data_IF_012028126620
#
_entry.id   IF_012028126620
#
_cell.length_a   1.000
_cell.length_b   1.000
_cell.length_c   1.000
_cell.angle_alpha   90.00
_cell.angle_beta   90.00
_cell.angle_gamma   90.00
#
_symmetry.space_group_name_H-M   'P 1'
#
loop_
_entity.id
_entity.type
_entity.pdbx_description
1 polymer ?
#
# COMPACT_ATOMS: atom_id res chain seq x y z
N UNK A 1 45.09 -4.68 11.59
CA UNK A 1 44.04 -3.54 11.74
C UNK A 1 44.16 -3.01 10.70
N UNK A 2 43.37 -2.75 9.39
CA UNK A 2 43.50 -1.55 8.82
C UNK A 2 42.28 -1.10 8.86
N UNK A 3 41.52 -0.10 8.72
CA UNK A 3 39.99 0.57 8.96
C UNK A 3 40.00 0.93 7.80
N UNK A 4 38.84 -0.21 7.50
CA UNK A 4 38.21 0.05 6.18
C UNK A 4 37.39 2.02 5.79
N UNK A 5 37.66 2.69 5.10
CA UNK A 5 37.27 3.96 5.20
C UNK A 5 35.75 3.89 4.58
N UNK A 6 34.99 4.20 5.03
CA UNK A 6 33.37 4.02 4.50
C UNK A 6 33.25 4.79 3.06
N UNK A 7 32.92 3.61 2.12
CA UNK A 7 33.35 4.17 0.61
C UNK A 7 31.64 4.61 0.58
N UNK A 8 31.10 5.35 1.58
CA UNK A 8 29.78 6.08 0.93
C UNK A 8 29.81 7.20 0.02
N UNK A 9 28.83 7.25 -1.11
CA UNK A 9 29.31 8.56 -2.11
C UNK A 9 27.46 9.47 -1.63
N UNK A 10 28.39 10.75 -1.45
CA UNK A 10 26.93 11.75 -1.46
C UNK A 10 26.24 11.94 -2.57
N UNK A 11 25.15 12.57 -3.16
CA UNK A 11 24.44 13.14 -4.31
C UNK A 11 23.46 14.16 -3.78
N UNK A 12 23.68 15.08 -4.67
CA UNK A 12 22.64 15.94 -4.48
C UNK A 12 21.35 16.78 -5.72
N UNK A 13 20.20 16.56 -5.89
CA UNK A 13 19.41 16.55 -6.73
C UNK A 13 18.51 17.53 -6.63
N UNK A 14 18.32 18.46 -7.57
CA UNK A 14 17.64 19.90 -7.10
C UNK A 14 15.78 19.19 -7.36
N UNK A 15 15.02 19.27 -6.40
CA UNK A 15 13.39 19.22 -6.39
C UNK A 15 13.30 20.18 -6.58
N UNK A 16 13.55 21.50 -6.21
CA UNK A 16 12.83 22.61 -5.78
C UNK A 16 11.49 23.10 -6.59
N UNK A 17 11.50 22.45 -7.82
CA UNK A 17 10.51 22.26 -9.07
C UNK A 17 9.34 21.31 -9.11
N UNK A 18 9.75 20.50 -8.16
CA UNK A 18 8.24 19.63 -7.79
C UNK A 18 7.63 20.04 -6.42
N UNK A 19 6.50 19.66 -6.38
CA UNK A 19 5.56 19.72 -5.28
C UNK A 19 5.64 18.60 -4.28
N UNK A 20 5.73 18.48 -2.55
CA UNK A 20 5.91 17.51 -1.81
C UNK A 20 5.29 15.88 -2.41
N UNK A 21 4.36 16.44 -2.78
CA UNK A 21 4.12 14.54 -3.31
C UNK A 21 5.22 14.52 -4.63
N UNK A 22 5.74 14.95 -5.37
CA UNK A 22 6.22 15.11 -6.22
C UNK A 22 7.53 14.49 -5.36
N UNK A 23 8.27 15.17 -4.49
CA UNK A 23 9.35 14.89 -3.66
C UNK A 23 9.39 13.66 -2.73
N UNK A 24 7.80 13.24 -2.16
CA UNK A 24 7.46 12.28 -1.54
C UNK A 24 7.37 11.04 -2.43
N UNK A 25 7.19 11.05 -3.53
CA UNK A 25 6.65 9.85 -4.50
C UNK A 25 8.89 9.43 -5.20
N UNK A 26 9.57 10.64 -5.42
CA UNK A 26 11.05 9.86 -5.23
C UNK A 26 11.73 9.74 -4.15
N UNK A 27 11.31 10.10 -2.92
CA UNK A 27 11.88 9.88 -1.28
C UNK A 27 11.46 8.01 -1.58
N UNK A 28 10.14 7.80 -1.65
CA UNK A 28 9.44 6.27 -1.60
C UNK A 28 10.24 5.39 -2.48
N UNK A 29 10.07 5.70 -4.02
CA UNK A 29 11.11 4.87 -4.66
C UNK A 29 12.46 4.53 -4.69
N UNK A 30 13.19 5.83 -4.16
CA UNK A 30 14.47 5.55 -3.51
C UNK A 30 14.63 4.44 -2.60
N UNK A 31 13.52 4.92 -1.65
CA UNK A 31 13.99 3.50 -0.23
C UNK A 31 13.65 2.23 -1.05
N UNK A 32 12.82 1.82 -2.33
CA UNK A 32 12.83 0.93 -2.79
C UNK A 32 13.95 0.60 -3.77
N UNK A 33 14.65 1.46 -4.26
CA UNK A 33 15.82 0.62 -4.34
C UNK A 33 17.08 0.41 -3.64
N UNK A 34 17.15 -0.36 -2.36
CA UNK A 34 17.32 -0.14 -0.65
C UNK A 34 18.66 -0.86 -1.05
N UNK A 35 19.49 -1.44 -1.83
CA UNK A 35 20.59 -1.81 -1.38
C UNK A 35 21.60 -0.83 -1.89
N UNK A 36 21.30 -0.13 -2.46
CA UNK A 36 22.28 0.92 -2.92
C UNK A 36 22.18 2.41 -2.12
N UNK A 37 20.86 2.72 -1.51
CA UNK A 37 20.73 3.95 -1.03
C UNK A 37 20.59 3.53 0.81
N UNK A 38 21.44 4.36 1.66
CA UNK A 38 21.71 4.32 3.03
C UNK A 38 20.54 5.62 3.60
N UNK A 39 20.39 6.29 3.20
CA UNK A 39 19.85 7.64 3.32
C UNK A 39 19.39 8.23 1.85
N UNK A 40 18.00 8.92 2.53
CA UNK A 40 17.72 10.55 1.65
C UNK A 40 17.04 11.33 2.26
N UNK A 41 17.15 12.45 2.13
CA UNK A 41 16.70 13.43 2.78
C UNK A 41 16.76 14.77 2.21
N UNK A 42 14.98 15.38 2.36
CA UNK A 42 14.81 16.83 1.46
C UNK A 42 15.30 17.67 2.05
N UNK A 43 15.66 18.82 1.86
CA UNK A 43 15.60 20.31 2.64
C UNK A 43 13.97 20.95 1.73
N UNK A 44 13.27 21.46 2.54
CA UNK A 44 12.40 22.35 1.55
C UNK A 44 12.98 23.48 1.29
N UNK A 45 13.71 23.99 2.08
CA UNK A 45 14.03 25.84 2.14
C UNK A 45 15.63 25.53 0.93
N UNK A 46 16.06 24.93 1.02
CA UNK A 46 17.28 25.00 -0.45
C UNK A 46 16.57 24.01 -1.49
N UNK A 47 15.43 23.44 -1.37
CA UNK A 47 14.82 22.76 -2.71
C UNK A 47 15.75 21.14 -3.18
N UNK A 48 16.75 20.91 -2.30
CA UNK A 48 18.23 19.97 -2.58
C UNK A 48 17.52 18.67 -1.96
N UNK A 49 17.28 17.41 -2.83
CA UNK A 49 17.30 16.17 -1.92
C UNK A 49 18.95 15.84 -1.84
N UNK A 50 19.35 15.31 -1.04
CA UNK A 50 20.55 14.47 -0.82
C UNK A 50 20.33 13.34 -0.50
N UNK A 51 21.12 12.16 -0.90
CA UNK A 51 21.28 11.07 -1.20
C UNK A 51 22.50 10.60 -1.21
N UNK A 52 22.17 9.09 0.52
CA UNK A 52 23.96 8.96 0.50
C UNK A 52 23.74 7.64 0.28
N UNK A 53 24.64 6.84 -0.50
CA UNK A 53 24.98 6.11 -1.73
C UNK A 53 25.96 4.75 -0.43
N UNK A 54 25.99 3.36 -1.29
CA UNK A 54 27.04 2.19 -0.34
C UNK A 54 27.94 2.75 -1.21
N UNK A 55 28.20 2.84 -2.39
CA UNK A 55 29.48 3.08 -3.06
C UNK A 55 29.08 3.96 -4.54
N UNK A 56 30.13 4.06 -5.42
CA UNK A 56 29.97 5.04 -6.32
C UNK A 56 29.04 4.39 -7.35
N UNK A 57 29.31 3.13 -7.68
CA UNK A 57 28.50 2.08 -8.88
C UNK A 57 27.04 2.49 -8.76
N UNK A 58 26.35 2.71 -7.67
CA UNK A 58 25.01 2.98 -7.23
C UNK A 58 24.84 4.51 -7.80
N UNK A 59 25.77 5.37 -8.50
CA UNK A 59 25.33 6.46 -8.63
C UNK A 59 24.68 6.80 -9.65
N UNK A 60 25.20 6.21 -11.25
CA UNK A 60 24.58 6.25 -12.43
C UNK A 60 22.66 5.89 -12.39
N UNK A 61 22.77 4.71 -11.48
CA UNK A 61 21.20 4.12 -11.25
C UNK A 61 20.22 5.17 -10.74
N UNK A 62 21.33 5.58 -9.17
CA UNK A 62 19.89 6.64 -8.66
C UNK A 62 19.91 8.03 -9.49
N UNK A 63 20.90 8.22 -10.19
CA UNK A 63 20.66 9.51 -11.44
C UNK A 63 19.88 9.21 -12.12
N UNK A 64 19.64 7.99 -12.81
CA UNK A 64 18.92 8.01 -13.50
C UNK A 64 17.10 7.58 -13.05
N UNK A 65 17.22 7.16 -11.86
CA UNK A 65 15.82 6.75 -11.30
C UNK A 65 15.17 8.24 -11.06
N UNK A 66 16.05 9.29 -10.42
CA UNK A 66 15.53 10.20 -9.60
C UNK A 66 15.55 11.83 -11.03
N UNK A 67 16.16 11.28 -12.51
CA UNK A 67 15.88 12.49 -13.76
C UNK A 67 14.57 11.50 -13.97
N UNK A 68 14.33 9.85 -13.95
CA UNK A 68 13.20 9.67 -14.72
C UNK A 68 11.73 9.77 -13.72
N UNK A 69 12.11 9.83 -12.33
CA UNK A 69 10.90 10.48 -11.82
C UNK A 69 10.32 11.85 -11.91
N UNK A 70 11.33 12.85 -11.40
CA UNK A 70 11.52 14.14 -12.35
C UNK A 70 10.46 14.70 -13.14
N UNK A 71 10.92 14.12 -14.93
CA UNK A 71 10.32 14.14 -15.85
C UNK A 71 8.67 13.86 -15.83
N UNK A 72 8.54 12.52 -14.74
CA UNK A 72 7.14 11.83 -14.48
C UNK A 72 6.27 12.94 -14.07
N UNK A 73 6.73 13.31 -12.66
CA UNK A 73 6.21 14.61 -11.65
C UNK A 73 6.00 15.28 -12.13
N UNK A 74 6.54 16.45 -12.76
CA UNK A 74 6.86 17.61 -13.61
C UNK A 74 5.40 18.13 -13.66
N UNK A 75 4.49 17.20 -13.92
CA UNK A 75 3.17 17.21 -14.34
C UNK A 75 1.80 16.91 -13.06
N UNK A 76 2.26 16.79 -11.91
CA UNK A 76 0.90 16.75 -11.13
C UNK A 76 1.32 17.52 -9.75
N UNK A 77 0.53 18.63 -10.25
CA UNK A 77 0.41 19.97 -8.69
C UNK A 77 -0.41 18.91 -7.63
N UNK A 78 -0.17 19.68 -5.95
CA UNK A 78 -0.59 18.86 -5.55
C UNK A 78 -1.79 19.66 -4.84
N UNK A 79 -2.95 18.79 -5.15
CA UNK A 79 -4.45 19.12 -5.10
C UNK A 79 -5.28 18.63 -3.83
N UNK A 80 -5.42 19.65 -2.53
CA UNK A 80 -5.92 18.91 -1.16
C UNK A 80 -7.53 19.72 -1.99
N UNK A 81 -8.05 18.42 -1.90
CA UNK A 81 -9.87 18.52 -1.73
C UNK A 81 -10.57 19.24 -0.54
N UNK A 82 -10.22 18.23 0.55
CA UNK A 82 -10.32 18.35 2.13
C UNK A 82 -9.39 18.16 3.20
N UNK A 83 -9.92 19.00 3.93
CA UNK A 83 -8.73 19.29 5.31
C UNK A 83 -9.65 19.05 6.45
N UNK A 84 -9.01 18.60 7.49
CA UNK A 84 -9.77 18.49 9.10
C UNK A 84 -8.98 18.94 10.08
N UNK A 85 -8.95 19.37 11.09
CA UNK A 85 -8.22 19.88 12.02
C UNK A 85 -8.62 18.98 13.34
N UNK A 86 -7.88 18.26 13.71
CA UNK A 86 -8.39 18.04 15.29
C UNK A 86 -8.67 18.87 16.50
N UNK A 87 -9.94 19.23 17.14
CA UNK A 87 -10.14 19.34 17.84
C UNK A 87 -8.85 18.80 19.00
N UNK A 88 -8.62 18.09 19.41
CA UNK A 88 -7.72 17.31 20.56
C UNK A 88 -6.60 16.01 19.78
N UNK A 89 -5.12 17.00 19.94
CA UNK A 89 -4.12 15.80 19.57
C UNK A 89 -3.85 15.45 20.90
N UNK A 90 -3.30 14.41 21.23
CA UNK A 90 -2.83 13.31 21.70
C UNK A 90 -1.01 13.32 21.72
N UNK A 91 -0.39 13.83 20.97
CA UNK A 91 1.00 13.64 20.90
C UNK A 91 1.74 12.66 21.86
N UNK A 92 2.65 11.97 21.68
CA UNK A 92 3.18 11.22 21.75
C UNK A 92 4.53 10.04 21.87
N UNK A 93 5.53 10.02 22.32
CA UNK A 93 6.76 8.82 21.34
C UNK A 93 5.50 7.38 21.04
N UNK A 94 4.52 7.96 20.57
CA UNK A 94 3.82 6.39 19.63
C UNK A 94 4.23 4.60 19.16
N UNK A 95 5.68 5.48 18.33
CA UNK A 95 6.45 3.85 18.37
C UNK A 95 7.05 3.31 19.25
N UNK A 96 7.35 3.92 20.34
CA UNK A 96 8.05 3.52 21.79
C UNK A 96 6.81 3.20 22.18
N UNK A 97 5.86 3.80 22.69
CA UNK A 97 4.53 3.33 23.15
C UNK A 97 4.01 1.81 22.64
N UNK A 98 3.81 1.52 21.50
CA UNK A 98 3.75 0.01 20.75
C UNK A 98 4.61 -0.64 20.70
N UNK A 99 5.81 -0.48 20.92
CA UNK A 99 6.79 -1.68 21.27
C UNK A 99 6.86 -1.84 22.68
N UNK A 100 6.05 -1.10 23.54
CA UNK A 100 6.33 -1.37 24.98
C UNK A 100 4.55 -2.00 25.73
N UNK A 101 3.53 -1.80 24.57
CA UNK A 101 2.52 -2.57 24.57
C UNK A 101 2.53 -3.99 24.09
N UNK A 102 1.95 -4.36 25.34
CA UNK A 102 2.14 -5.97 25.27
C UNK A 102 0.71 -6.99 24.33
N UNK A 103 -0.16 -6.19 24.03
CA UNK A 103 -1.21 -6.13 22.80
C UNK A 103 -0.66 -6.08 21.38
N UNK A 104 0.27 -5.90 20.77
CA UNK A 104 1.12 -5.54 20.16
C UNK A 104 2.24 -6.77 20.19
N UNK A 105 2.47 -7.39 18.96
CA UNK A 105 2.87 -9.02 19.15
C UNK A 105 4.01 -8.33 17.56
N UNK A 106 5.67 -8.60 17.49
CA UNK A 106 6.14 -8.54 16.52
C UNK A 106 6.72 -10.04 16.12
N UNK A 107 6.37 -10.41 15.37
CA UNK A 107 7.00 -11.84 14.67
C UNK A 107 7.93 -12.11 13.95
N UNK A 108 8.05 -10.81 13.29
CA UNK A 108 9.49 -11.04 12.39
C UNK A 108 8.96 -9.04 11.69
N UNK A 109 10.45 -8.95 10.60
CA UNK A 109 10.40 -8.03 9.92
C UNK A 109 9.28 -7.68 9.27
N UNK A 110 7.89 -6.78 9.42
CA UNK A 110 7.04 -6.57 8.79
C UNK A 110 5.83 -7.31 8.77
N UNK A 111 5.80 -7.67 10.05
CA UNK A 111 4.67 -8.98 10.52
C UNK A 111 4.41 -8.43 11.93
N UNK A 112 3.42 -7.96 11.93
CA UNK A 112 2.61 -7.63 13.37
C UNK A 112 1.15 -8.60 13.37
N UNK A 113 1.32 -9.11 14.73
CA UNK A 113 0.31 -9.32 15.61
C UNK A 113 -0.81 -8.92 16.38
N UNK A 114 -2.23 -9.01 16.88
CA UNK A 114 -2.33 -8.24 17.45
C UNK A 114 -3.79 -9.08 18.59
N UNK A 115 -3.55 -8.45 19.70
CA UNK A 115 -4.32 -9.18 21.08
C UNK A 115 -4.84 -8.09 21.86
N UNK A 116 -5.62 -8.45 22.77
CA UNK A 116 -6.24 -7.23 24.06
C UNK A 116 -7.14 -6.50 23.32
N UNK A 117 -6.78 -4.89 23.88
CA UNK A 117 -7.56 -3.49 23.66
C UNK A 117 -6.73 -3.32 21.81
N UNK A 118 -6.05 -3.94 21.50
CA UNK A 118 -5.70 -3.13 19.97
C UNK A 118 -6.29 -4.07 19.12
N UNK A 119 -6.38 -5.37 19.35
CA UNK A 119 -7.25 -6.26 18.62
C UNK A 119 -8.93 -5.93 18.59
N UNK A 120 -9.38 -5.06 19.69
CA UNK A 120 -10.68 -4.88 19.74
C UNK A 120 -10.98 -3.12 18.88
N UNK A 121 -9.91 -2.31 19.15
CA UNK A 121 -9.92 -1.01 18.45
C UNK A 121 -9.22 -1.49 16.41
N UNK A 122 -8.85 -2.45 16.12
CA UNK A 122 -8.50 -3.06 15.31
C UNK A 122 -10.10 -3.73 14.53
N UNK A 123 -10.22 -4.33 15.45
CA UNK A 123 -12.11 -4.60 15.05
C UNK A 123 -13.04 -3.63 14.86
N UNK A 124 -13.15 -2.60 16.06
CA UNK A 124 -13.88 -1.37 15.23
C UNK A 124 -14.12 -0.98 14.02
N UNK A 125 -12.46 -0.35 13.64
CA UNK A 125 -12.16 0.01 12.47
C UNK A 125 -12.89 -1.22 11.12
N UNK A 126 -12.10 -2.62 11.29
CA UNK A 126 -13.12 -3.01 10.41
C UNK A 126 -14.59 -3.13 10.25
N UNK A 127 -15.00 -3.25 10.88
CA UNK A 127 -17.00 -2.73 11.66
C UNK A 127 -17.46 -1.37 10.73
N UNK A 128 -16.31 -0.40 10.84
CA UNK A 128 -16.43 0.72 10.60
C UNK A 128 -16.37 0.79 9.04
N UNK A 129 -15.70 0.15 8.51
CA UNK A 129 -15.27 0.13 7.12
C UNK A 129 -16.26 -0.85 6.17
N UNK A 130 -16.21 -1.88 6.86
CA UNK A 130 -17.59 -2.95 6.57
C UNK A 130 -19.19 -2.05 6.21
N UNK A 131 -19.06 -1.08 7.12
CA UNK A 131 -20.99 -0.84 7.53
C UNK A 131 -20.97 0.48 6.10
N UNK A 132 -19.71 0.88 5.62
CA UNK A 132 -19.22 1.93 4.61
C UNK A 132 -19.84 1.37 3.47
N UNK A 133 -19.36 0.03 3.12
CA UNK A 133 -19.49 -0.67 2.03
C UNK A 133 -20.98 -0.91 1.72
N UNK A 134 -21.37 -1.54 3.48
CA UNK A 134 -22.56 -2.22 2.88
C UNK A 134 -23.89 -1.03 2.80
N UNK A 135 -23.55 -0.10 3.27
CA UNK A 135 -24.22 1.26 2.73
C UNK A 135 -23.67 1.81 1.28
N UNK A 136 -23.58 0.81 0.31
CA UNK A 136 -23.19 0.80 -0.74
C UNK A 136 -23.74 -0.39 -1.74
N UNK A 137 -24.27 -1.48 -0.80
CA UNK A 137 -24.96 -2.46 -1.27
C UNK A 137 -23.69 -3.29 -1.75
N UNK A 138 -22.73 -3.46 -0.95
CA UNK A 138 -21.30 -4.17 -2.07
C UNK A 138 -21.83 -5.57 -1.39
N UNK A 139 -21.49 -6.57 -2.60
CA UNK A 139 -21.59 -7.84 -2.36
C UNK A 139 -20.24 -8.62 -1.62
N UNK A 140 -20.40 -8.93 -0.61
CA UNK A 140 -19.14 -8.84 0.47
C UNK A 140 -18.44 -10.87 -0.59
N UNK A 141 -16.83 -10.84 -0.30
CA UNK A 141 -16.63 -11.56 -1.26
C UNK A 141 -14.88 -11.76 -0.30
N UNK A 142 -15.24 -13.25 -0.37
CA UNK A 142 -14.11 -13.62 0.50
C UNK A 142 -12.40 -14.76 -0.43
N UNK A 143 -11.48 -14.41 -0.44
CA UNK A 143 -10.54 -14.82 -1.36
C UNK A 143 -9.61 -15.39 -0.62
N UNK A 144 -8.68 -16.48 -1.12
CA UNK A 144 -7.47 -16.95 -0.69
C UNK A 144 -6.58 -15.38 -0.38
N UNK A 145 -5.43 -15.43 0.30
CA UNK A 145 -4.34 -14.83 0.21
C UNK A 145 -3.11 -15.27 -1.05
N UNK A 146 -3.07 -16.36 -1.07
CA UNK A 146 -2.54 -16.96 -2.37
C UNK A 146 -3.14 -17.01 -3.62
N UNK A 147 -2.39 -15.99 -4.57
CA UNK A 147 -3.06 -16.40 -5.77
C UNK A 147 -1.91 -16.91 -6.99
N UNK A 148 -2.67 -17.48 -8.33
CA UNK A 148 -1.66 -17.61 -9.57
C UNK A 148 -0.70 -16.46 -9.64
N UNK A 149 0.60 -16.74 -9.74
CA UNK A 149 1.44 -15.66 -10.54
C UNK A 149 0.85 -15.38 -11.69
N UNK A 150 0.28 -16.47 -12.68
CA UNK A 150 -0.25 -15.98 -14.00
C UNK A 150 -1.60 -14.86 -13.98
N UNK A 151 -1.75 -14.65 -12.85
CA UNK A 151 -2.63 -13.25 -12.80
C UNK A 151 -1.92 -12.28 -12.54
N UNK A 152 -1.15 -12.31 -12.21
CA UNK A 152 -0.45 -10.93 -11.97
C UNK A 152 0.13 -10.66 -13.61
N UNK A 153 0.55 -11.68 -13.85
CA UNK A 153 1.44 -11.34 -14.99
C UNK A 153 0.30 -11.18 -16.25
N UNK A 154 -1.13 -11.72 -16.19
CA UNK A 154 -2.38 -11.04 -17.13
C UNK A 154 -2.88 -9.65 -17.07
N UNK A 155 -2.43 -9.00 -15.43
CA UNK A 155 -2.91 -7.90 -15.19
C UNK A 155 -1.64 -6.59 -15.26
N UNK A 156 -0.35 -7.20 -15.73
CA UNK A 156 0.80 -6.68 -16.10
C UNK A 156 1.38 -6.01 -14.97
N UNK A 157 0.78 -6.99 -13.67
CA UNK A 157 1.46 -6.04 -12.14
C UNK A 157 3.09 -6.10 -12.10
N UNK A 158 3.75 -6.96 -12.65
CA UNK A 158 5.38 -6.81 -12.82
C UNK A 158 5.79 -6.25 -13.30
N UNK A 159 5.01 -5.59 -14.71
CA UNK A 159 5.70 -4.41 -15.63
C UNK A 159 5.52 -2.84 -14.39
N UNK A 160 4.87 -2.85 -13.19
CA UNK A 160 4.35 -1.94 -12.33
C UNK A 160 4.83 -1.61 -11.42
N UNK A 161 5.05 -3.18 -10.42
CA UNK A 161 5.53 -2.89 -8.96
C UNK A 161 6.05 -3.91 -8.99
N UNK A 162 7.05 -4.68 -9.52
CA UNK A 162 7.74 -6.04 -9.39
C UNK A 162 8.41 -6.09 -8.12
N UNK A 163 8.80 -4.80 -7.44
CA UNK A 163 9.70 -5.28 -6.46
C UNK A 163 8.74 -5.34 -4.53
N UNK A 164 6.96 -5.22 -5.04
CA UNK A 164 6.24 -5.55 -3.68
C UNK A 164 6.13 -7.18 -3.58
N UNK A 165 6.06 -7.74 -4.93
CA UNK A 165 5.48 -9.33 -4.82
C UNK A 165 6.31 -10.12 -4.02
N UNK A 166 5.65 -10.89 -3.53
CA UNK A 166 6.24 -12.04 -2.92
C UNK A 166 6.17 -13.66 -2.97
N UNK A 167 6.82 -13.86 -3.58
CA UNK A 167 6.90 -15.15 -4.41
C UNK A 167 6.70 -16.74 -3.54
N UNK A 168 5.87 -17.29 -3.67
CA UNK A 168 5.43 -18.96 -3.09
C UNK A 168 5.75 -20.40 -3.29
N UNK A 169 6.80 -20.37 -3.21
CA UNK A 169 7.61 -21.97 -3.43
C UNK A 169 7.75 -23.13 -2.21
N UNK A 170 7.34 -24.31 -3.25
CA UNK A 170 7.59 -25.64 -2.28
C UNK A 170 8.39 -26.58 -2.76
N UNK A 171 8.88 -27.76 -2.06
CA UNK A 171 9.78 -28.57 -2.34
C UNK A 171 8.99 -29.57 -3.63
N UNK A 172 9.51 -30.25 -4.46
CA UNK A 172 9.16 -30.88 -5.18
C UNK A 172 8.34 -32.63 -4.91
N UNK A 173 7.27 -33.02 -5.76
CA UNK A 173 7.11 -33.86 -5.23
C UNK A 173 8.19 -34.80 -5.44
N UNK A 174 9.62 -35.08 -4.89
CA UNK A 174 10.64 -36.11 -5.18
C UNK A 174 10.62 -36.67 -3.66
N UNK A 175 10.47 -37.91 -3.67
CA UNK A 175 10.64 -38.90 -2.02
C UNK A 175 12.18 -38.64 -1.82
N UNK A 176 13.22 -38.46 -2.55
CA UNK A 176 14.54 -38.29 -2.55
C UNK A 176 14.73 -37.48 -1.88
N UNK A 177 13.97 -35.93 -2.22
CA UNK A 177 14.46 -34.51 -2.26
C UNK A 177 13.79 -34.35 -0.75
N UNK A 178 12.62 -34.87 -0.24
CA UNK A 178 11.65 -34.97 1.37
C UNK A 178 12.73 -35.42 2.07
N UNK A 179 13.12 -36.43 1.95
CA UNK A 179 13.66 -37.28 2.23
C UNK A 179 15.26 -36.60 3.31
N UNK A 180 15.99 -36.53 2.06
CA UNK A 180 17.30 -35.46 2.30
C UNK A 180 17.18 -34.13 3.37
N UNK A 181 16.10 -33.94 2.71
CA UNK A 181 15.18 -32.41 3.74
C UNK A 181 15.28 -32.75 5.12
N UNK A 182 14.30 -33.56 4.98
CA UNK A 182 13.95 -34.14 6.49
C UNK A 182 15.07 -34.34 7.26
N UNK A 183 15.66 -35.09 6.35
CA UNK A 183 17.23 -35.91 6.99
C UNK A 183 18.11 -34.77 7.81
N UNK A 184 18.56 -34.07 7.08
CA UNK A 184 19.07 -32.46 7.73
C UNK A 184 18.78 -31.68 9.10
N UNK A 185 17.23 -31.79 8.57
CA UNK A 185 16.21 -30.94 9.52
C UNK A 185 16.32 -31.51 11.26
N UNK A 186 16.88 -32.81 10.50
CA UNK A 186 17.17 -33.64 12.36
C UNK A 186 18.40 -33.23 12.66
N UNK A 187 19.32 -32.71 12.13
CA UNK A 187 20.81 -32.74 12.66
C UNK A 187 21.26 -31.83 13.80
N UNK A 188 21.60 -32.57 15.20
CA UNK A 188 21.86 -31.81 16.08
C UNK A 188 22.49 -30.29 16.13
N UNK A 189 23.27 -30.03 14.92
CA UNK A 189 23.85 -28.63 14.39
C UNK A 189 22.99 -27.86 13.47
N UNK A 190 22.10 -28.20 13.17
CA UNK A 190 21.16 -27.41 12.18
C UNK A 190 20.63 -26.45 13.26
N UNK A 191 20.35 -25.09 13.48
CA UNK A 191 20.34 -24.26 13.76
C UNK A 191 19.20 -23.26 12.57
N UNK A 192 18.05 -23.28 12.60
CA UNK A 192 17.36 -22.84 11.30
C UNK A 192 16.72 -23.54 10.30
N UNK A 193 16.86 -22.79 8.96
CA UNK A 193 15.80 -23.75 8.01
C UNK A 193 17.75 -24.53 7.28
N UNK A 194 17.16 -25.87 6.45
CA UNK A 194 18.00 -26.84 5.55
C UNK A 194 18.13 -25.58 4.50
N UNK A 195 19.38 -26.31 4.25
CA UNK A 195 19.99 -25.94 2.35
C UNK A 195 18.61 -25.93 1.71
N UNK A 196 17.73 -25.26 0.98
CA UNK A 196 17.12 -24.99 0.18
C UNK A 196 16.95 -24.91 -1.65
N UNK A 197 18.58 -24.56 -1.10
CA UNK A 197 19.14 -23.92 -2.82
C UNK A 197 19.05 -24.81 -3.97
N UNK A 198 18.58 -24.94 -4.72
CA UNK A 198 18.10 -25.55 -5.99
C UNK A 198 17.20 -27.04 -5.76
N UNK A 199 16.61 -26.92 -4.67
CA UNK A 199 15.89 -27.80 -3.96
C UNK A 199 14.20 -27.60 -4.58
N UNK A 200 14.00 -26.04 -4.54
CA UNK A 200 12.50 -25.74 -4.74
C UNK A 200 12.08 -25.92 -5.77
N UNK A 201 10.83 -25.95 -6.53
CA UNK A 201 10.31 -25.82 -7.27
C UNK A 201 9.53 -24.28 -7.79
N UNK A 202 10.18 -23.70 -8.80
CA UNK A 202 9.45 -22.66 -9.55
C UNK A 202 8.29 -21.90 -9.52
N UNK A 203 8.27 -20.50 -8.64
CA UNK A 203 7.08 -20.17 -7.92
C UNK A 203 5.85 -20.15 -9.16
N UNK A 204 5.23 -20.96 -8.71
CA UNK A 204 3.84 -20.24 -9.13
C UNK A 204 2.58 -20.15 -8.84
N UNK A 205 3.13 -19.26 -7.84
CA UNK A 205 1.92 -18.77 -6.98
C UNK A 205 2.90 -17.53 -6.02
N UNK A 206 1.77 -16.17 -6.01
CA UNK A 206 2.38 -15.29 -4.96
C UNK A 206 1.47 -14.68 -4.21
N UNK A 207 1.77 -13.97 -2.77
CA UNK A 207 0.74 -13.70 -1.80
C UNK A 207 0.28 -12.47 -2.47
N UNK A 208 -0.83 -12.19 -2.69
CA UNK A 208 -1.54 -11.42 -3.32
C UNK A 208 -1.11 -9.38 -2.93
N UNK A 209 -0.43 -8.49 -3.78
CA UNK A 209 0.12 -7.39 -3.08
C UNK A 209 -1.36 -6.31 -3.55
N UNK A 210 -2.52 -6.82 -3.32
CA UNK A 210 -3.92 -5.85 -3.26
C UNK A 210 -5.17 -7.18 -3.43
N UNK A 211 -5.87 -6.45 -2.42
CA UNK A 211 -7.20 -7.34 -1.90
C UNK A 211 -8.22 -7.49 -2.85
N UNK A 212 -8.29 -6.88 -3.91
CA UNK A 212 -9.22 -6.78 -4.65
C UNK A 212 -8.91 -6.89 -6.19
N UNK A 213 -7.53 -7.81 -6.29
CA UNK A 213 -6.79 -8.23 -7.85
C UNK A 213 -7.97 -9.29 -8.06
N UNK A 214 -7.99 -10.62 -7.46
CA UNK A 214 -9.02 -11.76 -7.71
C UNK A 214 -10.73 -11.53 -8.34
N UNK A 215 -10.75 -9.94 -7.79
CA UNK A 215 -12.37 -9.73 -8.30
C UNK A 215 -12.55 -9.68 -9.82
N UNK A 216 -11.54 -8.77 -10.21
CA UNK A 216 -11.49 -8.69 -11.62
C UNK A 216 -11.72 -9.63 -12.88
N UNK A 217 -10.78 -10.90 -12.80
CA UNK A 217 -10.83 -12.07 -13.71
C UNK A 217 -12.41 -12.60 -13.29
N UNK A 218 -12.85 -12.34 -12.06
CA UNK A 218 -14.52 -12.80 -11.94
C UNK A 218 -15.21 -12.53 -12.97
N UNK A 219 -14.99 -10.86 -13.58
CA UNK A 219 -15.70 -10.02 -14.18
C UNK A 219 -15.34 -10.68 -16.17
N UNK A 220 -14.97 -11.68 -16.58
CA UNK A 220 -14.83 -12.14 -17.26
C UNK A 220 -15.45 -12.35 -18.49
N UNK A 221 -15.78 -11.40 -19.52
CA UNK A 221 -16.98 -11.57 -20.85
C UNK A 221 -18.19 -11.12 -19.96
N UNK A 222 -18.12 -10.67 -18.61
CA UNK A 222 -19.64 -10.49 -18.05
C UNK A 222 -19.87 -9.10 -19.50
N UNK A 223 -21.63 -8.66 -19.25
CA UNK A 223 -22.30 -7.66 -19.81
C UNK A 223 -23.04 -7.09 -18.52
N UNK A 224 -22.94 -5.77 -18.17
CA UNK A 224 -23.78 -5.62 -17.28
C UNK A 224 -24.66 -4.66 -17.97
N UNK A 225 -26.09 -5.07 -17.48
CA UNK A 225 -27.56 -4.80 -17.77
C UNK A 225 -27.33 -3.02 -17.99
N UNK A 226 -28.42 -2.48 -18.72
CA UNK A 226 -28.47 -0.68 -18.66
C UNK A 226 -28.55 -0.41 -16.99
N UNK A 227 -27.83 0.35 -16.66
CA UNK A 227 -27.90 1.45 -15.18
C UNK A 227 -27.11 0.08 -14.03
N UNK A 228 -26.51 -0.37 -14.57
CA UNK A 228 -26.38 -1.62 -13.78
C UNK A 228 -24.85 -1.50 -13.19
N UNK A 229 -24.53 -0.63 -11.48
CA UNK A 229 -23.69 -1.14 -11.40
C UNK A 229 -22.98 -2.10 -10.59
N UNK A 230 -22.16 -2.69 -10.78
CA UNK A 230 -21.88 -3.93 -10.08
C UNK A 230 -21.34 -3.28 -8.53
N UNK A 231 -21.17 -3.49 -7.49
CA UNK A 231 -20.25 -3.09 -6.33
C UNK A 231 -20.00 -4.79 -5.44
N UNK A 232 -18.81 -4.43 -5.33
CA UNK A 232 -18.02 -5.66 -4.39
C UNK A 232 -17.25 -5.43 -3.38
N UNK A 233 -17.26 -6.16 -1.93
CA UNK A 233 -16.20 -5.88 -1.08
C UNK A 233 -15.59 -6.81 -0.47
N UNK A 234 -14.71 -6.54 -0.40
CA UNK A 234 -13.45 -7.97 0.44
C UNK A 234 -12.75 -7.55 1.19
N UNK A 235 -11.95 -8.21 1.86
CA UNK A 235 -11.25 -7.76 3.54
C UNK A 235 -10.04 -9.46 3.31
N UNK A 236 -8.73 -9.00 3.30
CA UNK A 236 -7.85 -10.14 3.70
C UNK A 236 -6.43 -9.00 3.86
N UNK A 237 -5.78 -9.92 4.05
CA UNK A 237 -3.94 -9.54 4.31
C UNK A 237 -3.84 -9.37 2.74
N UNK A 238 -3.03 -8.44 2.79
CA UNK A 238 -1.86 -8.39 1.52
C UNK A 238 -0.42 -8.11 1.54
N UNK A 239 0.06 -8.40 0.52
CA UNK A 239 1.64 -8.73 0.69
C UNK A 239 2.42 -7.86 -0.07
N UNK A 240 3.12 -7.04 0.53
CA UNK A 240 4.18 -6.35 -0.20
C UNK A 240 5.88 -5.97 0.36
N UNK A 241 6.65 -6.30 0.00
CA UNK A 241 7.79 -6.30 0.55
C UNK A 241 8.40 -4.60 -0.04
N UNK A 242 8.57 -4.54 1.28
CA UNK A 242 8.93 -2.70 1.12
C UNK A 242 10.39 -2.02 1.31
N UNK A 243 11.06 -3.20 0.26
CA UNK A 243 13.12 -2.93 0.62
C UNK A 243 13.41 -3.14 1.87
N UNK A 244 12.92 -3.93 3.02
CA UNK A 244 13.52 -4.06 4.51
C UNK A 244 13.01 -3.02 5.50
N UNK A 245 12.09 -1.68 4.56
CA UNK A 245 11.72 -0.66 5.00
C UNK A 245 10.26 -0.94 6.29
N UNK A 246 10.12 -1.71 7.14
CA UNK A 246 9.47 -1.91 7.88
C UNK A 246 8.87 -1.16 8.98
N UNK A 247 7.57 -0.74 9.23
CA UNK A 247 7.10 -0.20 10.63
C UNK A 247 5.98 -0.44 11.15
N UNK A 248 5.75 -1.15 12.37
CA UNK A 248 4.69 -2.29 12.64
C UNK A 248 3.68 -1.10 12.29
N UNK A 249 2.35 -1.51 12.33
CA UNK A 249 1.23 -1.13 11.59
C UNK A 249 1.02 0.10 10.62
N UNK A 250 2.30 0.75 10.54
CA UNK A 250 2.23 1.76 9.53
C UNK A 250 2.87 1.40 8.22
N UNK A 251 3.97 0.29 8.04
CA UNK A 251 4.71 0.02 6.60
C UNK A 251 4.30 -1.69 7.20
N UNK A 252 3.29 -2.29 7.12
CA UNK A 252 3.53 -3.87 7.05
C UNK A 252 4.33 -4.27 5.98
N UNK A 253 4.94 -5.51 5.87
CA UNK A 253 4.91 -6.75 4.49
C UNK A 253 3.87 -7.57 4.51
N UNK A 254 2.96 -7.93 5.63
CA UNK A 254 1.75 -8.85 5.98
C UNK A 254 1.20 -7.53 6.62
N UNK A 255 0.06 -6.72 5.66
CA UNK A 255 -1.10 -5.89 6.44
C UNK A 255 -2.59 -6.11 6.09
N UNK A 256 -3.90 -6.19 6.60
CA UNK A 256 -5.28 -5.72 6.34
C UNK A 256 -5.61 -4.74 5.60
N UNK A 257 -6.37 -5.46 4.33
CA UNK A 257 -6.80 -4.12 3.64
C UNK A 257 -8.73 -4.60 3.12
N UNK A 258 -9.53 -3.59 3.52
CA UNK A 258 -10.39 -3.83 2.71
C UNK A 258 -10.87 -2.74 1.52
N UNK A 259 -11.36 -3.56 0.35
CA UNK A 259 -11.64 -2.85 -0.58
C UNK A 259 -13.26 -2.91 -1.13
N UNK A 260 -13.85 -1.58 -1.41
CA UNK A 260 -14.99 -1.61 -2.24
C UNK A 260 -14.66 -1.31 -3.60
N UNK A 261 -15.21 -2.06 -4.73
CA UNK A 261 -14.85 -1.94 -5.97
C UNK A 261 -16.29 -1.71 -6.49
N UNK A 262 -16.08 -1.21 -8.21
CA UNK A 262 -17.25 -0.76 -9.03
C UNK A 262 -16.62 -1.59 -10.14
N UNK A 263 -17.79 -1.67 -10.56
CA UNK A 263 -17.74 -1.86 -12.32
C UNK A 263 -19.25 -1.40 -12.87
N UNK A 264 -19.04 -0.35 -13.92
CA UNK A 264 -20.33 0.54 -14.44
C UNK A 264 -19.85 1.51 -15.49
N UNK A 265 -20.42 2.01 -15.44
CA UNK A 265 -20.59 3.21 -16.57
C UNK A 265 -19.61 4.52 -15.97
N UNK A 266 -18.45 4.95 -16.59
CA UNK A 266 -17.75 6.17 -16.21
C UNK A 266 -18.47 7.18 -15.53
N UNK A 267 -19.51 7.64 -15.32
CA UNK A 267 -20.03 8.83 -14.57
C UNK A 267 -20.21 8.27 -13.34
N UNK A 268 -21.31 6.32 -12.84
CA UNK A 268 -21.36 6.42 -11.70
C UNK A 268 -20.37 5.60 -10.99
N UNK A 269 -19.15 4.91 -11.85
CA UNK A 269 -18.32 4.83 -11.05
C UNK A 269 -17.32 5.90 -10.70
N UNK A 270 -17.27 6.99 -11.14
CA UNK A 270 -16.81 8.27 -10.64
C UNK A 270 -17.65 9.08 -9.49
N UNK A 271 -18.65 9.29 -9.35
CA UNK A 271 -19.51 9.31 -8.69
C UNK A 271 -19.62 8.47 -7.15
N UNK A 272 -19.86 7.47 -7.73
CA UNK A 272 -19.68 6.43 -6.28
C UNK A 272 -18.45 6.42 -5.61
N UNK A 273 -17.30 7.08 -6.18
CA UNK A 273 -16.36 6.79 -5.35
C UNK A 273 -16.08 7.75 -5.05
N UNK A 274 -16.42 9.45 -5.59
CA UNK A 274 -16.81 10.12 -4.75
C UNK A 274 -17.63 10.49 -3.23
N UNK A 275 -18.43 9.63 -3.45
CA UNK A 275 -19.40 9.23 -2.48
C UNK A 275 -18.55 8.40 -1.12
N UNK A 276 -17.72 7.37 -1.80
CA UNK A 276 -17.26 6.91 -0.82
C UNK A 276 -16.07 7.71 -0.08
N UNK A 277 -15.48 8.51 -0.53
CA UNK A 277 -14.13 9.32 -0.42
C UNK A 277 -15.07 10.33 0.90
N UNK A 278 -16.31 10.93 0.37
CA UNK A 278 -17.31 11.63 1.19
C UNK A 278 -17.49 11.01 2.64
N UNK A 279 -17.95 9.60 2.42
CA UNK A 279 -17.85 8.79 3.79
C UNK A 279 -16.92 8.36 4.54
N UNK A 280 -15.67 8.24 3.85
CA UNK A 280 -14.38 7.92 4.62
C UNK A 280 -13.30 9.63 5.62
N UNK A 281 -14.06 10.46 4.73
CA UNK A 281 -13.60 11.70 4.68
C UNK A 281 -14.15 11.99 6.57
N UNK A 282 -15.73 12.12 6.71
CA UNK A 282 -16.70 12.03 7.62
C UNK A 282 -16.13 11.28 8.77
N UNK A 283 -15.57 10.13 8.38
CA UNK A 283 -15.45 9.62 9.33
C UNK A 283 -14.24 10.06 10.33
N UNK A 284 -13.49 9.90 9.55
CA UNK A 284 -12.09 10.90 10.35
C UNK A 284 -12.79 12.31 10.97
N UNK A 285 -13.67 13.09 10.24
CA UNK A 285 -14.33 14.32 11.28
C UNK A 285 -14.67 13.58 12.96
N UNK A 286 -15.80 12.43 12.66
CA UNK A 286 -16.23 11.63 13.31
C UNK A 286 -15.19 11.17 14.77
N UNK A 287 -14.02 11.22 13.85
CA UNK A 287 -13.07 10.63 15.04
C UNK A 287 -12.24 11.35 15.55
N UNK A 288 -12.45 12.80 15.55
CA UNK A 288 -11.76 14.40 15.04
C UNK A 288 -10.39 14.33 14.94
N UNK A 289 -10.22 13.10 13.70
CA UNK A 289 -8.70 12.83 13.19
C UNK A 289 -8.11 13.89 12.32
N UNK A 290 -7.25 14.79 12.71
CA UNK A 290 -6.52 15.85 11.41
C UNK A 290 -6.02 14.66 10.24
N UNK A 291 -6.82 15.23 8.80
CA UNK A 291 -6.72 14.57 7.91
C UNK A 291 -6.79 15.77 6.76
N UNK A 292 -6.03 14.88 5.69
CA UNK A 292 -6.05 15.41 4.45
C UNK A 292 -6.49 14.30 3.26
N UNK A 293 -7.62 14.67 1.99
CA UNK A 293 -8.07 14.44 0.93
C UNK A 293 -7.44 14.89 0.00
N UNK A 294 -6.43 14.13 -0.58
CA UNK A 294 -5.18 14.60 -1.55
C UNK A 294 -5.13 13.79 -3.26
N UNK A 295 -5.22 14.54 -4.02
CA UNK A 295 -4.87 13.73 -5.16
C UNK A 295 -3.68 13.53 -5.05
N UNK A 296 -3.07 11.98 -5.39
CA UNK A 296 -1.97 11.31 -5.57
C UNK A 296 -1.56 10.61 -6.92
N UNK A 297 -0.68 10.08 -6.68
CA UNK A 297 0.23 9.18 -7.98
C UNK A 297 0.72 8.02 -7.42
N UNK A 298 0.72 6.90 -7.78
CA UNK A 298 1.75 5.72 -7.57
C UNK A 298 2.81 5.89 -8.20
N UNK A 299 4.33 5.91 -7.84
CA UNK A 299 5.34 5.88 -8.30
C UNK A 299 5.55 4.49 -8.98
N UNK A 300 4.95 4.64 -10.29
CA UNK A 300 4.84 3.29 -11.24
C UNK A 300 6.55 3.61 -11.77
N UNK A 301 6.92 2.06 -12.34
CA UNK A 301 8.44 2.10 -12.39
C UNK A 301 7.73 1.65 -14.26
N UNK A 302 7.15 3.18 -14.65
CA UNK A 302 6.74 3.53 -16.27
C UNK A 302 8.03 3.51 -17.17
N UNK A 303 8.28 2.66 -18.07
CA UNK A 303 8.82 2.49 -19.36
C UNK A 303 9.10 4.19 -19.54
N UNK A 304 10.11 4.96 -19.66
CA UNK A 304 10.69 6.71 -19.57
C UNK A 304 10.42 6.90 -21.12
N UNK A 305 9.55 5.99 -21.74
CA UNK A 305 9.24 6.27 -23.27
C UNK A 305 7.15 7.14 -23.54
N UNK A 306 6.76 6.48 -22.34
CA UNK A 306 5.25 6.81 -22.31
C UNK A 306 4.98 8.62 -22.43
N UNK A 307 4.45 9.18 -23.25
CA UNK A 307 3.98 10.79 -23.36
C UNK A 307 3.60 11.67 -22.59
N UNK A 308 3.46 12.59 -22.54
CA UNK A 308 2.33 13.74 -22.04
C UNK A 308 1.19 13.43 -22.02
N UNK A 309 0.45 12.96 -22.58
CA UNK A 309 -1.17 12.86 -23.16
C UNK A 309 -1.22 11.39 -22.23
N UNK A 310 -0.72 10.93 -21.95
CA UNK A 310 -1.24 9.63 -20.81
C UNK A 310 -1.44 10.26 -19.74
N UNK A 311 -0.05 11.15 -19.18
CA UNK A 311 -0.23 12.13 -17.64
C UNK A 311 -1.26 12.83 -17.66
N UNK A 312 -1.67 13.57 -18.70
CA UNK A 312 -2.93 14.12 -18.67
C UNK A 312 -4.12 13.50 -18.54
N UNK A 313 -3.94 12.56 -19.30
CA UNK A 313 -5.72 11.34 -19.48
C UNK A 313 -5.55 10.52 -18.03
N UNK A 314 -4.39 10.93 -17.30
CA UNK A 314 -4.42 10.01 -16.04
C UNK A 314 -5.03 10.97 -14.69
N UNK A 315 -4.92 12.40 -15.07
CA UNK A 315 -5.83 13.30 -13.90
C UNK A 315 -6.82 13.19 -13.35
N UNK A 316 -6.87 13.33 -11.98
CA UNK A 316 -7.77 12.65 -10.96
C UNK A 316 -7.57 10.85 -10.80
N UNK A 317 -6.85 10.56 -11.34
CA UNK A 317 -7.40 8.81 -11.32
C UNK A 317 -7.05 8.29 -9.74
N UNK A 318 -6.52 8.99 -8.80
CA UNK A 318 -5.76 8.01 -7.85
C UNK A 318 -5.84 9.75 -6.84
N UNK A 319 -6.75 9.28 -5.36
CA UNK A 319 -6.57 10.34 -4.44
C UNK A 319 -6.62 9.76 -3.11
N UNK A 320 -5.54 9.65 -1.77
CA UNK A 320 -4.93 9.56 -0.77
C UNK A 320 -5.94 10.12 0.37
N UNK A 321 -6.38 9.65 1.48
CA UNK A 321 -6.76 10.17 2.54
C UNK A 321 -5.48 10.07 3.41
N UNK A 322 -5.11 10.81 3.81
CA UNK A 322 -3.76 10.89 4.48
C UNK A 322 -3.98 11.57 6.24
N UNK A 323 -4.12 10.96 7.33
CA UNK A 323 -3.95 11.41 8.18
C UNK A 323 -2.07 11.94 8.71
N UNK A 324 -2.50 12.50 9.42
CA UNK A 324 -1.10 13.59 9.74
C UNK A 324 -0.73 12.96 11.17
N UNK A 325 0.21 13.32 11.26
CA UNK A 325 1.28 12.42 12.47
C UNK A 325 1.89 13.04 13.22
N UNK A 326 1.20 13.44 14.18
CA UNK A 326 2.10 14.27 15.75
C UNK A 326 3.83 14.65 15.76
N UNK A 327 4.14 13.26 15.62
CA UNK A 327 5.32 12.76 15.49
C UNK A 327 6.37 12.94 14.48
N UNK A 328 6.15 13.06 13.03
CA UNK A 328 6.61 13.51 11.90
C UNK A 328 6.22 13.95 10.86
N UNK A 329 6.81 14.65 9.79
CA UNK A 329 5.83 15.81 8.47
C UNK A 329 5.15 15.22 7.76
N UNK A 330 5.94 13.82 7.48
CA UNK A 330 5.04 13.12 6.67
C UNK A 330 4.02 12.50 7.33
N UNK A 331 2.67 13.11 6.46
CA UNK A 331 1.37 11.94 7.09
C UNK A 331 1.44 10.55 6.35
N UNK A 332 0.27 9.78 6.95
CA UNK A 332 0.03 8.65 7.02
C UNK A 332 -1.02 8.23 5.92
N UNK A 333 -0.73 7.73 4.33
CA UNK A 333 -1.98 7.47 3.51
C UNK A 333 -2.92 6.07 4.39
N UNK A 334 -3.52 6.38 4.84
CA UNK A 334 -4.85 5.39 5.60
C UNK A 334 -5.29 4.49 4.36
N UNK A 335 -5.88 5.54 3.50
CA UNK A 335 -7.20 4.77 2.29
C UNK A 335 -6.24 5.42 1.06
N UNK A 336 -6.92 4.74 0.14
CA UNK A 336 -6.98 5.44 -1.41
C UNK A 336 -8.12 5.01 -1.85
N UNK A 337 -7.99 5.47 -3.10
CA UNK A 337 -9.50 5.91 -3.93
C UNK A 337 -9.19 5.85 -5.63
N UNK A 338 -9.09 4.75 -6.15
CA UNK A 338 -8.30 4.39 -7.76
C UNK A 338 -9.35 4.27 -8.76
N UNK A 339 -9.38 5.71 -9.76
CA UNK A 339 -10.01 5.03 -10.66
C UNK A 339 -9.08 4.36 -11.51
N UNK A 340 -9.62 3.02 -12.20
CA UNK A 340 -8.51 1.94 -13.07
C UNK A 340 -9.19 2.15 -14.51
N UNK A 341 -10.00 3.14 -14.80
CA UNK A 341 -11.05 3.53 -15.89
C UNK A 341 -11.45 1.67 -16.54
N UNK A 342 -10.65 1.52 -17.75
CA UNK A 342 -10.93 0.72 -18.62
C UNK A 342 -9.89 -0.58 -18.71
N UNK A 343 -9.11 0.10 -17.55
CA UNK A 343 -8.00 -1.16 -17.73
C UNK A 343 -7.86 -2.57 -17.69
N UNK A 344 -8.46 -2.82 -16.28
CA UNK A 344 -8.84 -3.82 -16.11
C UNK A 344 -10.03 -4.50 -16.56
N UNK A 345 -11.25 -3.62 -16.94
CA UNK A 345 -12.18 -4.34 -17.68
C UNK A 345 -11.92 -5.00 -19.18
N UNK A 346 -10.98 -3.94 -19.84
CA UNK A 346 -10.33 -4.30 -21.07
C UNK A 346 -9.73 -5.80 -20.78
N UNK A 347 -8.83 -5.84 -20.11
CA UNK A 347 -8.09 -7.39 -19.98
C UNK A 347 -9.29 -8.13 -19.91
N UNK A 348 -10.23 -8.58 -19.10
CA UNK A 348 -11.26 -9.37 -18.92
C UNK A 348 -12.54 -8.85 -20.08
N UNK A 349 -12.97 -7.92 -20.75
CA UNK A 349 -13.61 -8.14 -21.56
C UNK A 349 -15.24 -7.74 -20.79
N UNK A 350 -15.19 -7.14 -20.04
CA UNK A 350 -16.27 -6.49 -19.07
C UNK A 350 -16.69 -5.07 -19.75
N UNK A 351 -18.16 -5.87 -20.22
CA UNK A 351 -18.74 -4.46 -20.81
C UNK A 351 -20.47 -4.07 -20.67
N UNK A 352 -21.03 -3.17 -21.19
CA UNK A 352 -21.95 -2.00 -20.91
C UNK A 352 -22.90 -3.07 -22.29
N UNK A 353 -24.22 -2.96 -21.76
CA UNK A 353 -24.92 -3.49 -22.40
C UNK A 353 -25.56 -2.75 -23.55
N UNK A 354 -24.74 -1.66 -23.60
CA UNK A 354 -25.05 -0.78 -24.71
C UNK A 354 -23.71 -0.87 -25.88
N UNK A 355 -22.81 -1.49 -25.40
CA UNK A 355 -21.52 -1.48 -26.08
C UNK A 355 -20.01 -0.71 -24.98
N UNK A 356 -19.27 -0.94 -25.74
CA UNK A 356 -18.02 -0.46 -24.92
C UNK A 356 -17.60 -1.57 -24.08
N UNK A 357 -16.84 -1.04 -23.23
CA UNK A 357 -16.09 -1.61 -21.80
C UNK A 357 -16.54 -0.75 -20.73
N UNK A 358 -17.02 -1.74 -19.58
CA UNK A 358 -17.35 -1.10 -18.20
C UNK A 358 -15.98 0.03 -17.87
N UNK A 359 -16.18 0.80 -16.82
CA UNK A 359 -14.92 1.24 -15.96
C UNK A 359 -15.03 0.45 -14.67
N UNK A 360 -13.62 0.73 -14.33
CA UNK A 360 -13.96 -0.15 -12.68
C UNK A 360 -13.30 1.06 -11.68
N UNK A 361 -13.43 1.21 -10.56
CA UNK A 361 -13.05 1.92 -9.42
C UNK A 361 -12.48 1.30 -8.09
N UNK A 362 -11.53 1.14 -7.20
CA UNK A 362 -11.00 0.04 -6.12
C UNK A 362 -11.28 1.65 -4.91
N UNK A 363 -11.71 1.52 -3.61
CA UNK A 363 -11.51 2.40 -2.55
C UNK A 363 -10.69 1.69 -1.60
N UNK A 364 -9.61 1.27 -1.13
CA UNK A 364 -8.91 0.43 -0.18
C UNK A 364 -8.38 1.27 0.82
N UNK A 365 -8.65 0.56 2.10
CA UNK A 365 -8.71 0.91 4.10
C UNK A 365 -8.08 0.10 4.11
N UNK A 366 -6.66 0.48 4.60
CA UNK A 366 -5.67 -0.24 5.15
C UNK A 366 -5.99 0.17 6.87
N UNK A 367 -6.28 -0.98 7.02
CA UNK A 367 -6.99 -1.40 8.56
C UNK A 367 -5.65 -1.11 9.44
N UNK A 368 -4.74 -1.45 9.06
CA UNK A 368 -3.61 -1.59 10.02
C UNK A 368 -2.87 0.19 10.51
N UNK A 369 -3.23 0.99 9.44
CA UNK A 369 -2.68 2.47 9.23
C UNK A 369 -3.52 3.28 9.72
N UNK A 370 -4.84 2.46 9.77
CA UNK A 370 -6.08 3.42 10.34
C UNK A 370 -6.07 2.76 11.72
N UNK A 371 -5.35 2.17 12.37
CA UNK A 371 -5.35 2.17 13.49
C UNK A 371 -3.64 2.65 14.10
N UNK A 372 -2.94 2.33 13.19
CA UNK A 372 -1.56 3.31 13.34
C UNK A 372 -1.72 4.98 14.01
N UNK A 373 -3.00 5.36 12.90
CA UNK A 373 -2.63 6.87 12.41
C UNK A 373 -3.57 7.32 13.56
N UNK A 374 -4.51 6.29 13.99
CA UNK A 374 -5.78 6.99 15.02
C UNK A 374 -5.18 6.96 16.59
N UNK A 375 -4.10 5.65 16.99
CA UNK A 375 -3.13 5.87 17.79
C UNK A 375 -2.46 6.87 17.75
N UNK A 376 -1.39 7.36 16.87
CA UNK A 376 -0.81 8.88 16.45
C UNK A 376 -1.31 9.93 17.28
N UNK A 377 -2.50 10.20 17.18
CA UNK A 377 -2.90 11.23 17.53
C UNK A 377 -3.83 11.36 18.57
N UNK A 378 -4.38 9.87 19.13
CA UNK A 378 -5.55 9.87 20.49
C UNK A 378 -4.42 9.00 21.34
N UNK A 379 -3.24 8.81 21.65
CA UNK A 379 -2.52 7.82 22.47
C UNK A 379 -3.09 6.57 22.59
N UNK A 380 -2.35 5.47 23.51
CA UNK A 380 -2.80 4.35 23.94
C UNK A 380 -3.98 4.14 24.69
N UNK A 381 -4.00 5.49 25.83
CA UNK A 381 -5.35 5.44 27.09
C UNK A 381 -6.82 5.55 26.28
N UNK A 382 -7.41 4.41 26.60
CA UNK A 382 -8.97 4.94 26.42
C UNK A 382 -9.73 5.85 26.83
N UNK A 383 -9.23 6.33 27.48
CA UNK A 383 -9.78 7.81 28.49
C UNK A 383 -10.10 9.05 27.87
N UNK A 384 -8.69 8.97 26.48
CA UNK A 384 -8.56 10.19 25.76
C UNK A 384 -9.14 9.75 24.40
N UNK A 385 -9.80 8.61 24.11
CA UNK A 385 -10.26 8.34 22.84
C UNK A 385 -12.19 8.99 22.85
N UNK A 386 -12.62 9.24 21.69
CA UNK A 386 -14.06 9.74 21.45
C UNK A 386 -14.36 8.72 22.06
N UNK A 387 -15.81 8.90 22.81
CA UNK A 387 -16.81 8.40 22.86
C UNK A 387 -17.55 7.33 21.99
N UNK A 388 -17.67 7.27 21.24
CA UNK A 388 -17.74 5.99 20.21
C UNK A 388 -16.53 4.89 20.01
N UNK A 389 -15.96 5.26 19.67
CA UNK A 389 -14.36 4.33 20.15
C UNK A 389 -14.14 3.64 21.69
N UNK A 390 -14.51 4.21 22.47
CA UNK A 390 -14.26 3.80 23.85
C UNK A 390 -15.64 2.99 23.84
N UNK A 391 -17.33 3.19 23.97
CA UNK A 391 -18.15 2.41 23.65
C UNK A 391 -17.95 1.18 23.01
N UNK A 392 -17.14 1.36 21.69
CA UNK A 392 -17.03 0.25 21.13
C UNK A 392 -15.88 -1.09 21.35
N UNK A 393 -15.03 -0.56 22.67
CA UNK A 393 -14.02 -1.15 22.89
C UNK A 393 -13.71 -1.50 23.95
N UNK A 394 -14.90 -0.88 25.47
CA UNK A 394 -14.93 -1.42 26.42
C UNK A 394 -15.29 -3.22 26.96
#
# INVERSE_FOLDING_TARGET
MSAVEDGTVRRSFDLGRLGEAGVRAILDGLRSVGEEVRDAAFDPATGLLTVELTGAQAVPEVERFVAGMRRTLRFVNRKVLKENRAERLVPGPIDEELRACGDLQILGEGLTGLRGRMLALFRFFEREVKAIADGFGAEDNHYPVMIPNALLAEMGYFGHFPQHVTFCCHLPDSLPVLEAVAAESKQPALHGLPRLDGLLDPPQHVLTPGVCLPCYVQQRDRVLAPGEVRTLTMQNHVFRYEANNFRPLARGWDFTVRDIVFFGAREDVERLRGEVMERAFAFCRELDLEATLELANDPFFLDASRDKAVYQRMGEVKYELLVHLPQRPEPLAVSSFNLHRDYYTAIYNTRLADGGLAESACMGFGLDRWLYGFLSQKGLDPADWPERVRAAVA
#
